data_IF_633304573517
#
_entry.id   IF_633304573517
#
_cell.length_a   1.000
_cell.length_b   1.000
_cell.length_c   1.000
_cell.angle_alpha   90.00
_cell.angle_beta   90.00
_cell.angle_gamma   90.00
#
_symmetry.space_group_name_H-M   'P 1'
#
loop_
_entity.id
_entity.type
_entity.pdbx_description
1 polymer ?
#
# COMPACT_ATOMS: atom_id res chain seq x y z
N UNK A 1 -44.85 40.09 61.57
CA UNK A 1 -43.82 39.04 61.18
C UNK A 1 -44.52 38.12 60.24
N UNK A 2 -44.06 38.38 58.61
CA UNK A 2 -44.60 37.05 57.95
C UNK A 2 -43.22 36.46 57.67
N UNK A 3 -42.88 34.97 57.83
CA UNK A 3 -41.99 34.28 57.19
C UNK A 3 -42.37 34.31 55.33
N UNK A 4 -40.96 34.95 54.84
CA UNK A 4 -40.88 34.48 53.94
C UNK A 4 -40.32 32.98 53.00
N UNK A 5 -40.76 32.25 52.53
CA UNK A 5 -40.41 30.52 52.63
C UNK A 5 -39.48 30.99 51.30
N UNK A 6 -38.32 30.48 51.14
CA UNK A 6 -37.50 30.19 50.46
C UNK A 6 -37.92 29.17 48.54
N UNK A 7 -37.68 30.18 47.77
CA UNK A 7 -37.68 29.51 46.10
C UNK A 7 -37.01 28.38 45.88
N UNK A 8 -37.11 27.39 45.70
CA UNK A 8 -36.90 25.68 44.82
C UNK A 8 -35.78 26.20 44.26
N UNK A 9 -34.69 26.47 44.29
CA UNK A 9 -33.26 26.43 43.56
C UNK A 9 -33.48 25.31 42.10
N UNK A 10 -33.75 25.64 40.90
CA UNK A 10 -33.43 25.14 39.80
C UNK A 10 -31.49 24.75 39.72
N UNK A 11 -31.49 23.02 39.44
CA UNK A 11 -30.30 22.76 39.02
C UNK A 11 -29.83 23.02 37.76
N UNK A 12 -28.35 23.72 37.91
CA UNK A 12 -27.89 24.12 37.03
C UNK A 12 -27.63 23.10 36.29
N UNK A 13 -28.00 22.58 35.01
CA UNK A 13 -27.45 21.15 33.83
C UNK A 13 -26.79 21.84 33.28
N UNK A 14 -25.13 22.27 33.60
CA UNK A 14 -24.32 22.60 33.32
C UNK A 14 -24.11 20.86 32.04
N UNK A 15 -24.40 20.99 31.06
CA UNK A 15 -24.14 19.58 30.20
C UNK A 15 -22.83 20.52 29.72
N UNK A 16 -21.80 19.81 29.79
CA UNK A 16 -21.07 19.93 28.66
C UNK A 16 -20.90 19.04 27.95
N UNK A 17 -21.23 19.12 26.69
CA UNK A 17 -21.85 18.56 25.53
C UNK A 17 -20.45 18.44 24.49
N UNK A 18 -18.98 18.89 25.72
CA UNK A 18 -17.61 18.44 24.82
C UNK A 18 -17.01 17.48 24.47
N UNK A 19 -17.63 15.97 25.79
CA UNK A 19 -17.85 14.78 25.44
C UNK A 19 -18.09 14.13 24.32
N UNK A 20 -18.97 14.19 24.08
CA UNK A 20 -19.29 13.40 22.96
C UNK A 20 -18.74 13.00 21.22
N UNK A 21 -18.19 14.49 21.10
CA UNK A 21 -17.88 14.47 19.97
C UNK A 21 -16.43 13.39 19.94
N UNK A 22 -15.56 13.76 21.33
CA UNK A 22 -14.16 13.31 21.56
C UNK A 22 -14.87 11.58 21.40
N UNK A 23 -15.70 10.92 21.89
CA UNK A 23 -16.04 9.83 22.20
C UNK A 23 -16.15 9.00 20.74
N UNK A 24 -17.12 10.10 19.56
CA UNK A 24 -17.15 9.65 18.56
C UNK A 24 -15.84 9.61 17.29
N UNK A 25 -14.79 10.23 17.43
CA UNK A 25 -13.90 10.31 17.40
C UNK A 25 -12.84 8.99 17.60
N UNK A 26 -13.12 8.81 18.97
CA UNK A 26 -12.32 7.43 19.65
C UNK A 26 -12.40 6.04 19.12
N UNK A 27 -13.87 5.90 17.99
CA UNK A 27 -14.29 4.64 17.28
C UNK A 27 -13.90 5.04 15.94
N UNK A 28 -14.10 6.56 15.41
CA UNK A 28 -13.63 6.30 13.88
C UNK A 28 -12.37 6.23 13.56
N UNK A 29 -11.14 6.78 14.03
CA UNK A 29 -9.91 7.09 14.20
C UNK A 29 -9.37 6.16 14.01
N UNK A 30 -9.39 5.38 14.82
CA UNK A 30 -8.73 3.71 14.88
C UNK A 30 -8.79 3.05 13.23
N UNK A 31 -10.25 2.75 13.26
CA UNK A 31 -10.62 2.37 11.76
C UNK A 31 -10.13 3.01 10.67
N UNK A 32 -10.00 4.38 10.32
CA UNK A 32 -9.57 5.24 9.83
C UNK A 32 -8.14 5.03 9.25
N UNK A 33 -7.60 4.60 10.30
CA UNK A 33 -6.09 4.71 10.11
C UNK A 33 -5.89 3.27 9.89
N UNK A 34 -6.40 2.33 10.25
CA UNK A 34 -6.19 1.01 9.62
C UNK A 34 -6.41 1.20 8.34
N UNK A 35 -7.39 1.85 7.55
CA UNK A 35 -7.49 1.40 6.35
C UNK A 35 -6.40 2.10 5.76
N UNK A 36 -6.01 3.96 6.20
CA UNK A 36 -5.15 4.19 5.62
C UNK A 36 -4.10 3.33 5.49
N UNK A 37 -3.44 2.77 6.99
CA UNK A 37 -2.05 1.96 6.28
C UNK A 37 -2.31 0.92 5.49
N UNK A 38 -3.67 0.26 5.69
CA UNK A 38 -3.98 -0.85 4.43
C UNK A 38 -3.61 -0.41 3.39
N UNK A 39 -4.14 0.87 2.92
CA UNK A 39 -3.59 1.47 1.47
C UNK A 39 -2.79 2.05 0.93
N UNK A 40 -1.96 2.39 2.23
CA UNK A 40 -0.34 2.73 2.06
C UNK A 40 0.29 1.42 1.40
N UNK A 41 0.20 0.58 2.06
CA UNK A 41 0.75 -0.66 2.33
C UNK A 41 0.40 -1.39 0.49
N UNK A 42 -1.20 -1.33 0.12
CA UNK A 42 -1.27 -2.10 -1.08
C UNK A 42 -0.95 -0.76 -2.51
N UNK A 43 -0.80 -0.02 -2.13
CA UNK A 43 -0.31 1.74 -2.96
C UNK A 43 0.98 0.87 -3.42
N UNK A 44 2.26 1.13 -2.26
CA UNK A 44 3.38 0.19 -2.25
C UNK A 44 3.45 -1.05 -3.14
N UNK A 45 2.79 -2.11 -2.75
CA UNK A 45 2.86 -3.21 -3.72
C UNK A 45 2.55 -2.78 -5.00
N UNK A 46 1.54 -2.18 -5.35
CA UNK A 46 0.93 -1.95 -6.92
C UNK A 46 2.07 -1.52 -7.72
N UNK A 47 2.89 -0.01 -7.07
CA UNK A 47 3.77 0.69 -7.60
C UNK A 47 4.74 -0.36 -8.39
N UNK A 48 5.25 -1.40 -6.86
CA UNK A 48 6.24 -2.36 -7.69
C UNK A 48 5.78 -3.27 -8.72
N UNK A 49 4.50 -3.76 -8.66
CA UNK A 49 3.71 -4.53 -9.66
C UNK A 49 4.30 -3.58 -11.35
N UNK A 50 3.35 -2.58 -10.78
CA UNK A 50 3.92 -1.65 -12.66
C UNK A 50 5.40 -1.73 -12.92
N UNK A 51 6.35 -1.44 -11.85
CA UNK A 51 8.02 -1.65 -12.70
C UNK A 51 7.79 -2.88 -13.01
N UNK A 52 7.86 -3.72 -12.46
CA UNK A 52 7.63 -4.98 -12.97
C UNK A 52 6.82 -5.81 -14.09
N UNK A 53 5.99 -5.17 -14.37
CA UNK A 53 5.17 -5.71 -15.56
C UNK A 53 5.73 -4.34 -17.14
N UNK A 54 6.70 -3.15 -16.28
CA UNK A 54 7.24 -2.86 -17.19
C UNK A 54 8.39 -3.06 -17.96
N UNK A 55 9.40 -3.62 -16.96
CA UNK A 55 10.64 -4.41 -17.09
C UNK A 55 10.62 -5.42 -17.62
N UNK A 56 9.14 -6.73 -18.09
CA UNK A 56 8.56 -7.54 -18.33
C UNK A 56 8.41 -7.29 -19.84
N UNK A 57 7.55 -5.78 -20.35
CA UNK A 57 7.65 -5.57 -21.43
C UNK A 57 9.50 -4.97 -22.50
N UNK A 58 10.29 -4.81 -21.54
CA UNK A 58 11.53 -4.24 -22.39
C UNK A 58 12.36 -5.26 -22.35
N UNK A 59 12.49 -5.97 -21.40
CA UNK A 59 12.99 -7.46 -21.60
C UNK A 59 12.64 -8.43 -22.49
N UNK A 60 11.40 -8.57 -22.38
CA UNK A 60 10.81 -8.95 -23.72
C UNK A 60 11.12 -8.61 -25.27
N UNK A 61 11.43 -7.58 -25.32
CA UNK A 61 11.77 -6.51 -26.67
C UNK A 61 13.24 -6.77 -26.91
N UNK A 62 14.23 -6.97 -25.75
CA UNK A 62 15.63 -7.04 -25.82
C UNK A 62 15.63 -8.71 -25.69
N UNK A 63 14.41 -9.59 -25.45
CA UNK A 63 14.66 -10.99 -25.53
C UNK A 63 14.61 -11.36 -27.32
N UNK A 64 13.97 -10.51 -27.81
CA UNK A 64 13.19 -10.65 -29.27
C UNK A 64 14.62 -10.46 -30.26
N UNK A 65 15.20 -9.44 -29.81
CA UNK A 65 16.66 -9.61 -30.40
C UNK A 65 17.88 -10.19 -30.29
N UNK A 66 17.80 -10.68 -29.04
CA UNK A 66 19.17 -11.79 -28.21
C UNK A 66 18.47 -11.67 -26.85
N UNK A 67 18.39 -13.01 -26.39
CA UNK A 67 17.45 -13.41 -25.22
C UNK A 67 18.84 -13.48 -24.17
N UNK A 68 19.68 -13.37 -24.45
CA UNK A 68 21.34 -12.91 -23.23
C UNK A 68 21.03 -11.37 -22.96
N UNK A 69 20.49 -10.82 -23.80
CA UNK A 69 20.29 -9.50 -23.54
C UNK A 69 19.03 -9.62 -22.59
N UNK A 70 17.84 -9.94 -22.49
CA UNK A 70 16.54 -10.18 -21.89
C UNK A 70 16.75 -9.89 -20.58
N UNK A 71 17.57 -10.66 -19.82
CA UNK A 71 17.61 -10.55 -18.19
C UNK A 71 18.37 -9.35 -17.56
N UNK A 72 19.70 -8.74 -18.64
CA UNK A 72 20.17 -7.75 -17.92
C UNK A 72 19.16 -6.56 -18.21
N UNK A 73 18.40 -6.21 -19.53
CA UNK A 73 17.62 -5.11 -19.71
C UNK A 73 16.71 -4.94 -18.64
N UNK A 74 15.92 -5.88 -18.08
CA UNK A 74 15.42 -6.45 -16.87
C UNK A 74 15.65 -5.81 -15.23
N UNK A 75 17.03 -6.76 -15.59
CA UNK A 75 17.57 -6.26 -14.29
C UNK A 75 18.34 -4.48 -14.13
N UNK A 76 18.40 -4.00 -15.11
CA UNK A 76 18.98 -2.31 -14.96
C UNK A 76 17.88 -1.49 -15.07
N UNK A 77 16.02 -1.88 -15.52
CA UNK A 77 15.70 -1.32 -15.18
C UNK A 77 14.47 -1.38 -14.12
N UNK A 78 14.80 -2.61 -13.09
CA UNK A 78 14.50 -2.59 -12.04
C UNK A 78 15.59 -2.19 -10.63
N UNK A 79 16.80 -1.82 -11.12
CA UNK A 79 18.00 -1.69 -9.93
C UNK A 79 17.64 0.38 -9.78
N UNK A 80 16.87 0.64 -10.43
CA UNK A 80 16.70 2.30 -10.00
C UNK A 80 15.28 1.83 -9.15
N UNK A 81 14.24 0.85 -9.23
CA UNK A 81 12.94 1.01 -8.36
C UNK A 81 13.25 0.25 -7.04
N UNK A 82 13.99 -0.11 -6.10
CA UNK A 82 14.40 -0.35 -4.80
C UNK A 82 13.02 -1.79 -4.79
N UNK A 83 12.99 -2.72 -5.39
CA UNK A 83 11.59 -3.68 -5.72
C UNK A 83 12.10 -4.81 -4.55
N UNK A 84 13.73 -5.11 -4.09
CA UNK A 84 13.72 -6.16 -3.44
C UNK A 84 14.70 -7.42 -4.47
N UNK A 85 15.30 -7.96 -3.76
CA UNK A 85 16.01 -9.40 -4.67
C UNK A 85 15.00 -9.50 -6.04
N UNK A 86 15.73 -9.66 -6.99
CA UNK A 86 15.28 -9.68 -8.51
C UNK A 86 15.94 -11.30 -8.81
N UNK A 87 15.27 -12.15 -8.65
CA UNK A 87 15.56 -13.13 -9.89
C UNK A 87 14.95 -13.30 -11.60
N UNK A 88 16.02 -13.22 -12.40
CA UNK A 88 15.34 -13.33 -13.74
C UNK A 88 15.95 -14.89 -14.28
N UNK A 89 15.03 -15.63 -14.77
CA UNK A 89 14.99 -17.13 -15.32
C UNK A 89 14.80 -17.19 -16.36
N UNK A 90 15.23 -18.16 -17.35
CA UNK A 90 15.53 -18.79 -18.46
C UNK A 90 14.41 -19.84 -18.17
N UNK A 91 13.11 -19.82 -18.45
CA UNK A 91 12.04 -20.43 -18.04
C UNK A 91 11.75 -21.33 -19.53
N UNK A 92 12.57 -21.90 -19.88
CA UNK A 92 12.20 -23.05 -21.28
C UNK A 92 12.44 -21.81 -22.12
N UNK A 93 12.73 -22.27 -23.55
CA UNK A 93 12.67 -22.54 -25.25
C UNK A 93 11.85 -23.19 -25.72
N UNK A 94 10.42 -22.55 -25.97
CA UNK A 94 9.73 -23.07 -26.52
C UNK A 94 10.52 -24.05 -27.82
N UNK A 95 10.42 -24.88 -28.46
CA UNK A 95 11.06 -25.60 -29.57
C UNK A 95 10.87 -25.31 -30.83
N UNK A 96 9.85 -24.09 -31.34
CA UNK A 96 9.71 -23.03 -32.31
C UNK A 96 10.30 -21.58 -32.13
N UNK A 97 11.19 -21.26 -30.96
CA UNK A 97 11.90 -20.23 -31.27
C UNK A 97 11.15 -19.23 -30.23
N UNK A 98 10.11 -19.32 -29.76
CA UNK A 98 9.42 -18.98 -28.30
C UNK A 98 10.02 -18.77 -27.58
N UNK A 99 10.85 -17.80 -26.25
CA UNK A 99 11.47 -18.18 -25.28
C UNK A 99 10.12 -17.23 -24.02
N UNK A 100 10.29 -17.79 -22.89
CA UNK A 100 9.27 -17.70 -21.69
C UNK A 100 10.72 -17.20 -20.76
N UNK A 101 10.93 -16.14 -20.43
CA UNK A 101 11.50 -15.74 -19.44
C UNK A 101 10.47 -15.25 -18.08
N UNK A 102 11.06 -16.00 -16.82
CA UNK A 102 10.31 -15.58 -15.33
C UNK A 102 11.00 -14.37 -14.38
N UNK A 103 10.43 -13.39 -14.15
CA UNK A 103 10.84 -12.16 -13.38
C UNK A 103 10.31 -12.63 -11.86
N UNK A 104 10.96 -12.69 -10.71
CA UNK A 104 10.64 -12.57 -9.68
C UNK A 104 11.59 -11.42 -8.53
N UNK A 105 10.52 -10.42 -8.38
CA UNK A 105 11.00 -9.81 -7.22
C UNK A 105 10.60 -10.28 -5.89
N UNK A 106 11.56 -10.25 -4.44
CA UNK A 106 11.19 -10.97 -3.48
C UNK A 106 11.59 -9.72 -2.41
N UNK A 107 10.60 -8.74 -1.88
CA UNK A 107 11.18 -7.55 -1.52
C UNK A 107 10.50 -7.70 0.28
N UNK A 108 11.64 -8.26 0.78
CA UNK A 108 11.61 -8.54 2.66
C UNK A 108 10.50 -7.16 3.10
N UNK A 109 9.68 -7.70 3.42
CA UNK A 109 8.91 -6.57 4.11
C UNK A 109 8.94 -7.02 6.66
N UNK A 110 9.61 -6.17 6.35
CA UNK A 110 10.30 -6.19 8.26
C UNK A 110 9.03 -5.73 8.19
#
# INVERSE_FOLDING_TARGET
MNPRRPAPGSPCRGSVDNGSAAAEFAIVAPIFLLLLFIMVTLASVFFDQLHLQSAARDSARAGAIDIADACAVAQAALDTNDIGTLTCNVVNDCNAGAVKLSLQAVKPYS
#
